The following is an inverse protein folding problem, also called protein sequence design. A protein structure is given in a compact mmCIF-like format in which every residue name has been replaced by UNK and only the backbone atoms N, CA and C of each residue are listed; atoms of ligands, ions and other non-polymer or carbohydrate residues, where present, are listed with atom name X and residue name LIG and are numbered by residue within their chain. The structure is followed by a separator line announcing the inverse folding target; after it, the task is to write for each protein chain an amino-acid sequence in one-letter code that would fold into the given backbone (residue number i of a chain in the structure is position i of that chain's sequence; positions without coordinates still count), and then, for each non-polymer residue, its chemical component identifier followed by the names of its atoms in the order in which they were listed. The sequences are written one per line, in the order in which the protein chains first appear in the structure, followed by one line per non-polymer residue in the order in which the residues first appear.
data_IF_697868540471
#
_entry.id   IF_697868540471
#
_cell.length_a   1.000
_cell.length_b   1.000
_cell.length_c   1.000
_cell.angle_alpha   90.00
_cell.angle_beta   90.00
_cell.angle_gamma   90.00
#
_symmetry.space_group_name_H-M   'P 1'
#
loop_
_entity.id
_entity.type
_entity.pdbx_description
1 polymer ?
#
# COMPACT_ATOMS: atom_id res chain seq x y z
N UNK A 1 7.65 14.60 28.62
CA UNK A 1 7.92 14.06 27.10
C UNK A 1 8.30 15.51 26.44
N UNK A 2 9.30 15.40 25.79
CA UNK A 2 10.06 16.07 24.75
C UNK A 2 9.12 16.86 23.61
N UNK A 3 9.24 18.11 23.07
CA UNK A 3 8.16 18.84 22.28
C UNK A 3 9.13 18.52 20.70
N UNK A 4 8.45 17.94 19.91
CA UNK A 4 8.88 17.83 18.78
C UNK A 4 8.06 18.63 17.48
N UNK A 5 8.77 19.66 16.93
CA UNK A 5 7.71 20.96 16.62
C UNK A 5 8.38 20.80 14.55
N UNK A 6 8.93 20.01 13.95
CA UNK A 6 9.21 19.51 12.79
C UNK A 6 7.83 19.17 11.92
N UNK A 7 7.55 20.47 10.95
CA UNK A 7 6.76 20.07 10.38
C UNK A 7 7.01 18.80 8.99
N UNK A 8 6.50 17.53 8.77
CA UNK A 8 6.51 17.03 7.87
C UNK A 8 6.56 17.70 6.35
N UNK A 9 5.88 18.96 6.26
CA UNK A 9 6.06 19.68 5.00
C UNK A 9 7.13 20.70 5.36
N UNK A 10 7.87 21.02 5.91
CA UNK A 10 8.99 21.77 5.96
C UNK A 10 10.17 20.93 4.88
N UNK A 11 10.30 21.82 3.43
CA UNK A 11 11.63 21.54 2.81
C UNK A 11 12.79 21.26 3.25
N UNK A 12 13.40 21.29 4.06
CA UNK A 12 14.73 21.28 4.65
C UNK A 12 14.62 19.97 5.22
N UNK A 13 13.78 19.53 6.14
CA UNK A 13 13.27 18.56 7.20
C UNK A 13 13.05 17.44 5.98
N UNK A 14 12.47 17.66 5.46
CA UNK A 14 11.61 16.49 4.23
C UNK A 14 12.86 15.88 3.37
N UNK A 15 14.36 17.19 3.15
CA UNK A 15 15.61 16.77 2.65
C UNK A 15 16.37 16.00 3.05
N UNK A 16 16.31 16.29 4.19
CA UNK A 16 17.62 16.17 5.38
C UNK A 16 16.93 15.80 6.88
N UNK A 17 16.17 14.53 7.10
CA UNK A 17 15.14 14.44 8.53
C UNK A 17 16.23 14.09 9.43
N UNK A 18 17.50 13.60 8.91
CA UNK A 18 18.63 12.65 9.49
C UNK A 18 18.86 13.44 11.04
N UNK A 19 19.45 14.58 10.97
CA UNK A 19 20.42 15.25 11.61
C UNK A 19 19.45 16.05 12.73
N UNK A 20 18.15 16.02 12.30
CA UNK A 20 16.69 15.92 13.27
C UNK A 20 16.58 14.78 14.32
N UNK A 21 16.87 13.50 13.49
CA UNK A 21 16.24 12.38 14.43
C UNK A 21 17.27 12.04 15.04
N UNK A 22 18.49 12.25 14.63
CA UNK A 22 19.90 11.87 15.92
C UNK A 22 19.59 12.56 17.43
N UNK A 23 18.85 13.29 17.24
CA UNK A 23 18.72 14.58 18.43
C UNK A 23 17.57 14.05 19.37
N UNK A 24 16.78 13.35 18.48
CA UNK A 24 15.56 13.05 19.47
C UNK A 24 15.22 11.65 19.15
N UNK A 25 16.49 10.43 18.83
CA UNK A 25 16.65 8.98 18.97
C UNK A 25 15.88 8.33 20.29
N UNK A 26 16.43 9.07 21.17
CA UNK A 26 15.97 8.14 22.43
C UNK A 26 14.57 8.70 23.17
N UNK A 27 13.90 7.92 23.60
CA UNK A 27 12.50 7.95 24.08
C UNK A 27 11.18 8.47 23.37
N UNK A 28 10.36 9.10 24.16
CA UNK A 28 9.28 9.57 23.55
C UNK A 28 9.29 10.95 23.03
N UNK A 29 8.97 11.42 22.15
CA UNK A 29 9.00 12.72 21.63
C UNK A 29 6.82 12.84 21.87
N UNK A 30 6.55 14.03 22.18
CA UNK A 30 4.87 14.67 21.52
C UNK A 30 5.40 15.72 20.13
N UNK A 31 4.71 14.99 19.11
CA UNK A 31 4.90 15.42 17.99
C UNK A 31 4.08 16.76 17.72
N UNK A 32 3.75 17.53 17.82
CA UNK A 32 3.00 19.15 17.67
C UNK A 32 2.64 18.87 16.76
N UNK A 33 2.96 18.82 15.15
CA UNK A 33 2.23 18.81 14.30
C UNK A 33 1.61 17.76 13.76
N UNK A 34 1.70 16.46 14.36
CA UNK A 34 0.37 15.16 14.24
C UNK A 34 -0.59 15.16 15.71
N UNK A 35 0.00 16.28 16.89
CA UNK A 35 -0.52 16.39 18.01
C UNK A 35 -0.85 14.46 18.67
N UNK A 36 0.21 13.80 18.63
CA UNK A 36 0.54 12.48 19.16
C UNK A 36 1.80 12.12 19.59
N UNK A 37 1.95 11.02 20.51
CA UNK A 37 2.93 10.61 20.93
C UNK A 37 4.05 10.37 19.72
N UNK A 38 5.30 10.34 19.03
CA UNK A 38 6.02 9.37 18.65
C UNK A 38 7.49 8.82 19.21
N UNK A 39 8.01 8.29 18.52
CA UNK A 39 9.35 7.52 18.71
C UNK A 39 10.09 7.50 17.11
N UNK A 40 11.20 7.56 17.84
CA UNK A 40 12.56 7.20 16.23
C UNK A 40 14.09 6.49 16.44
N UNK A 41 13.32 5.47 17.98
CA UNK A 41 13.84 4.48 18.17
C UNK A 41 14.05 3.06 17.63
N UNK A 42 14.91 2.84 16.48
CA UNK A 42 14.86 1.26 15.60
C UNK A 42 14.31 0.35 16.96
N UNK A 43 15.25 0.18 18.00
CA UNK A 43 14.74 -0.69 19.22
C UNK A 43 13.60 -0.73 20.01
N UNK A 44 13.34 0.41 20.02
CA UNK A 44 11.63 0.77 20.42
C UNK A 44 10.46 0.56 19.61
N UNK A 45 10.70 0.51 18.55
CA UNK A 45 9.85 0.70 17.45
C UNK A 45 9.43 -0.83 17.06
N UNK A 46 10.79 -1.91 16.79
CA UNK A 46 10.78 -3.27 16.58
C UNK A 46 10.33 -3.65 17.77
N UNK A 47 10.26 -3.40 19.46
CA UNK A 47 9.26 -3.97 20.18
C UNK A 47 7.74 -3.70 20.33
N UNK A 48 7.75 -2.02 19.71
CA UNK A 48 6.39 -1.89 19.82
C UNK A 48 5.02 -2.84 18.44
N UNK A 49 6.39 -3.02 17.28
CA UNK A 49 5.79 -4.04 16.46
C UNK A 49 5.34 -5.47 17.39
N UNK A 50 6.02 -6.05 17.61
CA UNK A 50 6.04 -7.54 18.27
C UNK A 50 5.36 -7.18 19.43
N UNK A 51 4.92 -6.69 19.99
CA UNK A 51 4.04 -6.23 21.48
C UNK A 51 2.47 -6.86 20.63
N UNK A 52 2.68 -8.53 21.32
CA UNK A 52 0.76 -8.58 21.14
C UNK A 52 -0.57 -7.93 21.53
N UNK A 53 -0.22 -6.98 22.44
CA UNK A 53 -1.15 -5.96 23.10
C UNK A 53 -1.43 -4.88 22.18
N UNK A 54 -0.60 -4.47 21.08
CA UNK A 54 -0.78 -3.69 20.04
C UNK A 54 -1.87 -4.28 18.66
N UNK A 55 -2.60 -3.38 18.28
CA UNK A 55 -2.99 -3.73 17.17
C UNK A 55 -3.99 -2.75 16.16
N UNK A 56 -4.43 -2.86 15.09
CA UNK A 56 -4.79 -1.75 14.31
C UNK A 56 -5.92 -1.39 14.28
N UNK A 57 -6.82 -2.94 14.49
CA UNK A 57 -8.66 -2.67 14.83
C UNK A 57 -8.74 -2.29 16.27
N UNK A 58 -9.59 -1.32 16.06
CA UNK A 58 -9.82 -1.02 17.61
C UNK A 58 -10.62 -1.70 18.06
N UNK A 59 -10.14 -2.29 19.68
CA UNK A 59 -10.76 -3.45 20.40
C UNK A 59 -12.35 -2.57 20.85
N UNK A 60 -12.42 -1.73 21.33
CA UNK A 60 -13.83 -0.53 21.90
C UNK A 60 -14.34 0.61 20.98
N UNK A 61 -13.36 0.66 19.55
CA UNK A 61 -14.24 2.11 18.88
C UNK A 61 -15.49 1.37 18.79
N UNK A 62 -16.59 2.45 19.69
CA UNK A 62 -17.91 2.40 19.40
C UNK A 62 -18.18 2.82 17.53
N UNK A 63 -19.04 2.63 16.94
CA UNK A 63 -19.51 2.83 15.62
C UNK A 63 -18.66 3.79 15.24
N UNK A 64 -17.56 3.60 14.14
CA UNK A 64 -17.09 5.04 13.46
C UNK A 64 -17.99 5.65 12.76
N UNK A 65 -18.26 6.71 12.98
CA UNK A 65 -19.16 7.39 12.11
C UNK A 65 -18.71 7.94 10.73
N UNK A 66 -18.37 6.57 9.66
CA UNK A 66 -18.03 6.63 8.32
C UNK A 66 -18.97 7.52 7.84
N UNK A 67 -18.60 8.71 6.82
CA UNK A 67 -19.12 10.31 6.26
C UNK A 67 -19.45 9.11 5.35
N UNK A 68 -20.56 9.12 4.36
CA UNK A 68 -20.98 8.60 3.69
C UNK A 68 -21.01 8.48 2.55
N UNK A 69 -20.36 9.59 1.86
CA UNK A 69 -19.82 9.79 0.36
C UNK A 69 -18.22 8.90 0.99
N UNK A 70 -17.67 8.67 1.44
CA UNK A 70 -16.53 7.42 1.78
C UNK A 70 -16.74 6.62 1.87
N UNK A 71 -17.92 6.05 2.31
CA UNK A 71 -18.13 4.40 2.24
C UNK A 71 -17.69 3.40 1.49
N UNK A 72 -17.37 3.56 -0.03
CA UNK A 72 -17.30 2.39 -0.76
C UNK A 72 -15.28 2.48 -1.09
N UNK A 73 -14.44 3.64 -0.21
CA UNK A 73 -13.36 2.96 0.31
C UNK A 73 -13.60 1.98 1.62
N UNK A 74 -14.08 2.44 2.24
CA UNK A 74 -14.07 1.42 3.27
C UNK A 74 -15.02 0.26 3.59
N UNK A 75 -15.70 0.18 2.57
CA UNK A 75 -16.04 -0.90 2.19
C UNK A 75 -14.79 -1.60 1.94
N UNK A 76 -14.26 -1.48 1.14
CA UNK A 76 -12.94 -2.33 0.51
C UNK A 76 -11.92 -2.66 1.58
N UNK A 77 -12.05 -1.18 2.40
CA UNK A 77 -10.69 -1.37 3.79
C UNK A 77 -11.19 -2.40 5.06
N UNK A 78 -12.47 -2.74 5.08
CA UNK A 78 -13.19 -3.52 5.68
C UNK A 78 -13.25 -5.38 5.55
N UNK A 79 -12.21 -5.43 4.39
CA UNK A 79 -11.79 -6.76 3.89
C UNK A 79 -10.26 -6.71 3.83
N UNK A 80 -9.56 -5.52 4.03
CA UNK A 80 -8.42 -5.54 3.54
C UNK A 80 -7.33 -6.13 4.67
N UNK A 81 -6.13 -6.89 4.56
CA UNK A 81 -5.50 -7.74 5.57
C UNK A 81 -4.72 -6.70 6.25
N UNK A 82 -4.62 -5.17 5.48
CA UNK A 82 -3.98 -4.47 6.30
C UNK A 82 -4.23 -4.07 7.71
N UNK A 83 -5.78 -3.96 7.60
CA UNK A 83 -6.43 -3.03 8.70
C UNK A 83 -7.10 -4.10 9.35
N UNK A 84 -7.16 -5.73 9.25
CA UNK A 84 -7.70 -6.47 10.46
C UNK A 84 -6.92 -7.81 11.36
N UNK A 85 -7.18 -7.54 12.39
CA UNK A 85 -6.77 -8.62 13.05
C UNK A 85 -7.40 -10.43 13.50
N UNK A 86 -6.73 -10.93 14.11
CA UNK A 86 -6.90 -12.72 14.02
C UNK A 86 -8.60 -12.44 14.40
N UNK A 87 -9.15 -13.19 14.33
CA UNK A 87 -9.19 -14.52 13.12
C UNK A 87 -9.09 -13.99 12.05
N UNK A 88 -10.19 -12.34 11.30
CA UNK A 88 -10.18 -12.22 10.23
C UNK A 88 -8.82 -12.26 9.11
N UNK A 89 -7.88 -11.64 10.06
CA UNK A 89 -6.50 -11.13 9.56
C UNK A 89 -6.11 -12.90 8.70
N UNK A 90 -6.11 -13.97 10.29
CA UNK A 90 -5.18 -15.41 9.89
C UNK A 90 -5.98 -16.23 9.05
N UNK A 91 -7.08 -15.60 8.57
CA UNK A 91 -7.91 -16.11 7.49
C UNK A 91 -7.51 -15.59 6.40
N UNK A 92 -7.49 -14.65 6.10
CA UNK A 92 -7.17 -14.05 4.78
C UNK A 92 -5.87 -14.34 4.35
N UNK A 93 -5.10 -14.12 5.13
CA UNK A 93 -3.31 -14.06 5.19
C UNK A 93 -3.21 -15.77 4.41
N UNK A 94 -4.33 -16.72 5.37
CA UNK A 94 -3.93 -18.02 4.79
C UNK A 94 -4.28 -18.64 3.05
N UNK A 95 -5.23 -17.66 2.50
CA UNK A 95 -5.98 -17.74 1.49
C UNK A 95 -4.39 -17.18 0.77
N UNK A 96 -4.14 -16.25 0.87
CA UNK A 96 -3.00 -15.68 -0.24
C UNK A 96 -2.11 -16.50 0.02
N UNK A 97 -1.34 -17.04 1.60
CA UNK A 97 -0.40 -17.65 1.05
C UNK A 97 -0.08 -19.01 0.15
N UNK A 98 -1.44 -19.63 0.35
CA UNK A 98 -1.21 -20.88 -1.04
C UNK A 98 -1.12 -20.58 -2.32
N UNK A 99 -1.10 -18.99 -2.58
CA UNK A 99 -0.75 -18.72 -3.97
C UNK A 99 0.18 -18.53 -3.90
N UNK A 100 0.79 -18.06 -2.84
CA UNK A 100 2.31 -17.26 -3.05
C UNK A 100 3.32 -18.66 -2.58
N UNK A 101 3.26 -19.60 -3.44
CA UNK A 101 4.46 -20.70 -3.24
C UNK A 101 6.03 -20.60 -3.20
N UNK A 102 6.72 -20.62 -2.70
CA UNK A 102 8.11 -20.73 -2.75
C UNK A 102 8.70 -20.91 -4.19
N UNK A 103 8.11 -22.29 -4.87
CA UNK A 103 8.16 -22.18 -5.99
C UNK A 103 7.71 -21.30 -7.10
N UNK A 104 6.62 -20.62 -6.66
CA UNK A 104 5.77 -19.72 -7.77
C UNK A 104 6.72 -18.66 -7.45
N UNK A 105 7.45 -18.09 -6.71
CA UNK A 105 8.39 -17.20 -6.25
C UNK A 105 9.38 -16.98 -7.13
N UNK A 106 9.64 -18.24 -7.15
CA UNK A 106 11.02 -18.44 -7.42
C UNK A 106 11.06 -18.58 -8.95
N UNK A 107 10.19 -19.21 -9.79
CA UNK A 107 9.70 -18.97 -11.06
C UNK A 107 9.51 -17.46 -11.79
N UNK A 108 9.24 -16.80 -10.58
CA UNK A 108 9.03 -15.31 -11.04
C UNK A 108 10.66 -14.77 -11.07
N UNK A 109 11.49 -15.28 -11.12
CA UNK A 109 12.91 -14.96 -11.15
C UNK A 109 13.06 -14.13 -12.50
N UNK A 110 13.31 -15.16 -13.66
CA UNK A 110 13.28 -15.12 -14.97
C UNK A 110 12.61 -14.42 -16.20
N UNK A 111 10.94 -14.14 -15.21
CA UNK A 111 10.39 -13.53 -16.20
C UNK A 111 10.46 -11.90 -16.00
N UNK A 112 11.08 -11.72 -14.62
CA UNK A 112 11.15 -10.01 -13.79
C UNK A 112 12.65 -9.83 -14.54
N UNK A 113 13.35 -10.56 -14.99
CA UNK A 113 14.56 -10.39 -15.77
C UNK A 113 14.46 -10.21 -17.40
N UNK A 114 13.29 -10.78 -17.66
CA UNK A 114 13.22 -10.49 -19.56
C UNK A 114 12.45 -9.44 -19.32
N UNK A 115 11.29 -9.06 -18.26
CA UNK A 115 10.89 -7.84 -17.93
C UNK A 115 11.51 -6.48 -18.11
N UNK A 116 12.77 -6.42 -17.45
CA UNK A 116 13.69 -5.41 -16.80
C UNK A 116 14.54 -5.37 -18.42
N UNK A 117 14.99 -6.72 -19.04
CA UNK A 117 15.46 -6.18 -20.07
C UNK A 117 14.93 -5.64 -21.80
N UNK A 118 13.71 -6.24 -20.98
CA UNK A 118 12.59 -5.21 -22.47
C UNK A 118 12.65 -3.82 -22.13
N UNK A 119 12.27 -3.71 -20.54
CA UNK A 119 12.16 -2.31 -20.26
C UNK A 119 13.29 -1.49 -20.92
N UNK A 120 14.52 -1.84 -20.51
CA UNK A 120 16.35 -1.20 -20.70
C UNK A 120 16.28 -1.02 -22.43
N UNK A 121 15.82 -2.07 -23.44
CA UNK A 121 15.83 -1.75 -24.67
C UNK A 121 15.14 -0.98 -24.91
N UNK A 122 14.07 -0.48 -24.55
CA UNK A 122 12.82 0.26 -24.72
C UNK A 122 13.38 2.13 -24.13
N UNK A 123 14.74 2.31 -23.45
CA UNK A 123 14.71 3.38 -23.02
C UNK A 123 14.78 4.76 -23.80
N UNK A 124 14.24 5.90 -23.99
CA UNK A 124 14.63 6.84 -24.69
C UNK A 124 16.11 7.14 -24.48
N UNK A 125 16.63 7.77 -26.14
CA UNK A 125 17.91 8.06 -26.03
C UNK A 125 18.29 9.62 -25.23
N UNK A 126 17.36 10.49 -24.85
CA UNK A 126 17.28 11.58 -24.13
C UNK A 126 17.48 11.08 -23.04
N UNK A 127 18.11 11.91 -22.22
CA UNK A 127 17.55 12.32 -20.61
C UNK A 127 16.27 12.20 -19.99
N UNK A 128 15.43 10.89 -19.18
CA UNK A 128 14.34 10.14 -18.69
C UNK A 128 14.50 10.57 -17.79
N UNK A 129 13.25 10.54 -16.70
CA UNK A 129 12.90 9.82 -15.63
C UNK A 129 12.62 8.57 -14.99
N UNK A 130 13.98 8.03 -14.59
CA UNK A 130 14.03 6.48 -14.31
C UNK A 130 12.70 6.34 -13.67
N UNK A 131 12.06 6.38 -12.64
CA UNK A 131 11.65 6.57 -12.03
C UNK A 131 9.74 5.76 -12.48
N UNK A 132 9.44 7.03 -13.34
CA UNK A 132 7.87 6.24 -14.11
C UNK A 132 8.26 5.70 -15.22
N UNK A 133 10.09 5.51 -15.99
CA UNK A 133 10.52 4.38 -16.99
C UNK A 133 10.35 3.61 -16.68
N UNK A 134 11.01 2.85 -15.71
CA UNK A 134 11.71 1.93 -15.39
C UNK A 134 11.12 1.21 -14.07
N UNK A 135 11.03 2.08 -12.65
CA UNK A 135 11.10 1.99 -11.45
C UNK A 135 9.68 1.30 -11.22
N UNK A 136 8.57 2.10 -11.49
CA UNK A 136 7.25 1.86 -11.24
C UNK A 136 6.81 0.70 -12.11
N UNK A 137 7.05 0.84 -13.39
CA UNK A 137 6.48 -0.47 -14.31
C UNK A 137 7.02 -1.89 -13.42
N UNK A 138 8.02 -2.05 -13.29
CA UNK A 138 8.89 -3.75 -12.94
C UNK A 138 7.73 -3.89 -12.04
N UNK A 139 7.26 -3.58 -10.60
CA UNK A 139 6.54 -3.83 -10.03
C UNK A 139 4.70 -3.90 -10.30
N UNK A 140 4.47 -2.77 -10.98
CA UNK A 140 2.79 -3.30 -11.24
C UNK A 140 2.47 -4.00 -12.27
N UNK A 141 3.63 -4.13 -13.36
CA UNK A 141 3.55 -5.25 -14.17
C UNK A 141 3.70 -6.77 -13.58
N UNK A 142 4.76 -6.89 -13.19
CA UNK A 142 4.75 -8.28 -11.82
C UNK A 142 3.64 -8.73 -11.31
N UNK A 143 2.62 -7.60 -10.65
CA UNK A 143 1.57 -7.63 -9.78
C UNK A 143 0.31 -7.84 -10.58
N UNK A 144 0.63 -6.94 -11.96
CA UNK A 144 -0.89 -7.75 -12.61
C UNK A 144 -0.80 -8.83 -13.38
N UNK A 145 0.54 -9.46 -13.56
CA UNK A 145 0.91 -10.79 -13.65
C UNK A 145 0.36 -11.89 -13.05
N UNK A 146 1.00 -11.72 -11.75
CA UNK A 146 0.80 -12.47 -10.64
C UNK A 146 -1.18 -12.36 -10.21
N UNK A 147 -1.78 -11.65 -10.68
CA UNK A 147 -3.18 -11.44 -10.86
C UNK A 147 -3.51 -11.81 -11.71
N UNK A 148 -2.96 -12.13 -12.59
CA UNK A 148 -3.78 -12.71 -14.45
C UNK A 148 -4.21 -11.70 -14.99
N UNK A 149 -4.09 -9.90 -14.62
CA UNK A 149 -4.96 -8.84 -15.02
C UNK A 149 -3.79 -8.47 -16.34
N UNK A 150 -4.44 -7.74 -17.37
CA UNK A 150 -3.83 -7.77 -18.95
C UNK A 150 -2.77 -6.46 -18.51
N UNK A 151 -1.68 -6.39 -18.43
CA UNK A 151 -0.36 -5.65 -18.88
C UNK A 151 -1.42 -3.90 -19.40
N UNK A 152 -2.44 -4.23 -19.92
CA UNK A 152 -2.87 -2.85 -20.64
C UNK A 152 -3.24 -2.39 -19.93
N UNK A 153 -3.88 -2.51 -18.30
CA UNK A 153 -4.50 -2.20 -17.58
C UNK A 153 -3.50 -2.00 -16.28
N UNK A 154 -1.91 -1.98 -16.12
CA UNK A 154 -1.20 -1.67 -15.37
C UNK A 154 -1.30 -0.58 -14.98
N UNK A 155 -1.49 1.18 -15.83
CA UNK A 155 -1.82 2.35 -15.36
C UNK A 155 -2.68 2.69 -14.73
N UNK A 156 -3.71 1.97 -15.07
CA UNK A 156 -5.14 2.22 -14.12
C UNK A 156 -5.25 1.54 -12.92
N UNK A 157 -4.43 0.40 -12.97
CA UNK A 157 -3.80 -0.44 -11.18
C UNK A 157 -3.86 0.85 -10.52
N UNK A 158 -2.52 1.10 -11.11
CA UNK A 158 -1.39 1.88 -11.04
C UNK A 158 -1.87 3.24 -10.23
N UNK A 159 -2.93 4.06 -10.78
CA UNK A 159 -3.48 4.95 -10.36
C UNK A 159 -4.78 4.74 -9.28
N UNK A 160 -5.45 3.45 -9.08
CA UNK A 160 -6.57 2.99 -8.64
C UNK A 160 -5.36 2.94 -6.76
N UNK A 161 -4.82 2.85 -7.06
CA UNK A 161 -3.74 1.93 -6.04
C UNK A 161 -3.33 3.39 -5.51
N UNK A 162 -2.21 4.34 -6.03
CA UNK A 162 -2.01 5.30 -5.89
C UNK A 162 -3.13 6.37 -4.66
N UNK A 163 -4.59 6.52 -5.56
CA UNK A 163 -5.39 7.51 -4.79
C UNK A 163 -6.04 6.42 -3.77
N UNK A 164 -6.01 5.48 -3.86
CA UNK A 164 -6.56 4.57 -2.39
C UNK A 164 -5.37 5.42 -1.34
N UNK A 165 -4.07 4.65 -1.60
CA UNK A 165 -3.41 4.64 -0.21
C UNK A 165 -3.06 6.16 0.27
N UNK A 166 -2.92 7.46 -0.50
CA UNK A 166 -3.26 8.56 0.66
C UNK A 166 -4.38 8.34 1.08
N UNK A 167 -5.32 7.83 1.53
CA UNK A 167 -6.65 7.78 2.53
C UNK A 167 -5.95 7.64 3.69
N UNK A 168 -4.28 6.95 3.55
CA UNK A 168 -3.85 7.09 5.05
C UNK A 168 -3.02 7.58 5.67
N UNK A 169 -3.10 8.98 5.05
CA UNK A 169 -2.31 10.55 5.19
C UNK A 169 -3.15 10.92 6.17
N UNK A 170 -2.33 11.20 7.21
CA UNK A 170 -3.18 12.24 8.13
C UNK A 170 -3.57 13.51 7.97
N UNK A 171 -3.19 14.00 6.89
CA UNK A 171 -3.61 15.14 6.46
C UNK A 171 -4.25 15.59 5.09
N UNK A 172 -5.79 14.70 4.72
CA UNK A 172 -6.41 14.58 3.84
C UNK A 172 -7.52 15.96 3.37
N UNK A 173 -7.35 16.22 2.03
CA UNK A 173 -7.97 17.05 1.80
C UNK A 173 -9.41 16.40 1.17
N UNK A 174 -10.84 17.17 1.29
CA UNK A 174 -11.87 16.75 0.43
C UNK A 174 -11.69 16.44 -1.33
N UNK A 175 -10.80 16.46 -1.94
CA UNK A 175 -10.58 16.38 -3.48
C UNK A 175 -9.52 15.30 -3.39
N UNK A 176 -8.87 14.68 -2.26
CA UNK A 176 -7.76 13.86 -2.09
C UNK A 176 -8.91 12.50 -2.01
N UNK A 177 -10.01 12.89 -0.57
CA UNK A 177 -10.88 11.88 -0.24
C UNK A 177 -11.60 11.45 -1.58
N UNK A 178 -12.02 12.69 -2.17
CA UNK A 178 -13.25 12.06 -3.54
C UNK A 178 -12.22 11.33 -4.55
N UNK A 179 -11.05 11.21 -4.78
CA UNK A 179 -10.33 10.70 -5.70
C UNK A 179 -10.46 9.55 -5.27
N UNK A 180 -9.97 8.97 -4.06
CA UNK A 180 -9.95 7.62 -3.37
C UNK A 180 -11.19 7.40 -3.81
N UNK A 181 -12.19 7.61 -3.53
CA UNK A 181 -13.72 6.86 -3.12
C UNK A 181 -14.21 6.69 -5.21
N UNK A 182 -13.72 7.37 -5.93
CA UNK A 182 -13.65 7.18 -7.18
C UNK A 182 -13.04 6.23 -7.36
N UNK A 183 -11.69 5.91 -7.41
CA UNK A 183 -10.94 4.90 -7.90
C UNK A 183 -11.42 3.56 -6.96
N UNK A 184 -11.83 3.89 -5.70
CA UNK A 184 -12.86 2.04 -4.83
C UNK A 184 -13.34 1.90 -5.57
N UNK A 185 -14.56 2.68 -6.48
CA UNK A 185 -15.49 2.40 -6.89
C UNK A 185 -15.30 1.73 -8.38
N UNK A 186 -14.31 2.46 -8.91
CA UNK A 186 -13.78 1.84 -10.67
C UNK A 186 -12.95 0.53 -10.14
N UNK A 187 -12.26 0.66 -9.10
CA UNK A 187 -11.48 -0.64 -8.83
C UNK A 187 -12.41 -2.00 -8.67
N UNK A 188 -13.41 -1.59 -7.69
CA UNK A 188 -14.28 -2.46 -7.34
C UNK A 188 -15.26 -3.11 -8.28
N UNK A 189 -15.85 -2.43 -9.29
CA UNK A 189 -16.50 -2.73 -10.52
C UNK A 189 -15.76 -3.38 -11.65
N UNK A 190 -14.26 -3.33 -11.38
CA UNK A 190 -13.89 -3.86 -12.79
C UNK A 190 -12.79 -5.20 -12.12
N UNK A 191 -13.07 -5.00 -11.17
CA UNK A 191 -12.20 -6.40 -9.92
C UNK A 191 -13.75 -7.25 -9.85
N UNK A 192 -14.79 -6.87 -9.52
CA UNK A 192 -16.05 -7.75 -9.86
C UNK A 192 -16.40 -8.28 -10.84
N UNK A 193 -16.08 -7.61 -12.21
CA UNK A 193 -16.26 -8.11 -13.98
C UNK A 193 -15.36 -9.31 -13.96
N UNK A 194 -14.17 -8.90 -13.52
CA UNK A 194 -12.41 -9.90 -13.81
C UNK A 194 -13.13 -11.08 -13.25
N UNK A 195 -13.48 -10.57 -11.69
CA UNK A 195 -13.62 -12.25 -11.19
C UNK A 195 -14.36 -13.05 -11.92
N UNK A 196 -15.41 -12.67 -11.95
CA UNK A 196 -16.69 -13.69 -12.72
C UNK A 196 -16.32 -14.10 -14.26
N UNK A 197 -15.31 -13.25 -15.45
CA UNK A 197 -14.43 -13.91 -16.74
C UNK A 197 -13.69 -15.14 -16.04
N UNK A 198 -13.09 -14.61 -14.72
CA UNK A 198 -11.87 -15.97 -14.32
C UNK A 198 -13.08 -17.19 -13.40
N UNK A 199 -13.59 -16.41 -13.20
CA UNK A 199 -14.38 -18.53 -13.16
C UNK A 199 -15.28 -18.81 -13.77
N UNK A 200 -15.48 -18.35 -15.17
CA UNK A 200 -15.70 -18.80 -16.56
C UNK A 200 -14.79 -19.08 -17.28
N UNK A 201 -13.42 -18.81 -17.51
CA UNK A 201 -12.36 -19.26 -17.86
C UNK A 201 -10.79 -18.94 -17.05
N UNK A 202 -10.87 -19.51 -15.80
CA UNK A 202 -10.27 -20.13 -14.82
C UNK A 202 -8.53 -19.93 -15.97
N UNK A 203 -7.79 -19.26 -15.35
CA UNK A 203 -6.25 -19.59 -15.74
C UNK A 203 -5.15 -19.79 -14.45
N UNK A 204 -3.56 -20.30 -14.62
CA UNK A 204 -2.88 -20.28 -13.50
C UNK A 204 -2.32 -18.50 -12.78
N UNK A 205 -3.79 -18.26 -12.28
CA UNK A 205 -3.32 -16.67 -11.51
C UNK A 205 -3.98 -16.83 -10.11
N UNK A 206 -3.93 -15.83 -9.68
CA UNK A 206 -4.05 -15.69 -8.09
C UNK A 206 -5.43 -15.62 -7.56
N UNK A 207 -6.05 -15.10 -8.64
CA UNK A 207 -7.70 -14.81 -9.07
C UNK A 207 -8.40 -15.96 -8.95
N UNK A 208 -8.09 -16.83 -10.25
CA UNK A 208 -8.56 -18.08 -10.49
C UNK A 208 -7.91 -19.27 -9.14
N UNK A 209 -7.28 -19.41 -8.72
CA UNK A 209 -7.01 -20.30 -7.69
C UNK A 209 -7.57 -19.55 -6.02
#
# INVERSE_FOLDING_TARGET
MHIFSQSPTYPVFVQNPYPVYDKIREGWVYWQDYEMPAIFSYSEIDKLFKNKLLGREAINSGEVNIPKRLQPFYDIEAHSMLELEPPRHTHLRKMVLHAFTSRRIAALGPEIENLCHRLIDNFPNDPFDILSTYATQVPVIVIARLLGVPESMTSQLLRWSNDMVMMYQARRTPELEDRAVTSAIEFSSFMATYIEERRNKPADDLISN
#
